data_IF_670556974380
#
_entry.id   IF_670556974380
#
_cell.length_a   1.000
_cell.length_b   1.000
_cell.length_c   1.000
_cell.angle_alpha   90.00
_cell.angle_beta   90.00
_cell.angle_gamma   90.00
#
_symmetry.space_group_name_H-M   'P 1'
#
loop_
_entity.id
_entity.type
_entity.pdbx_description
1 polymer ?
#
# COMPACT_ATOMS: atom_id res chain seq x y z
N UNK A 1 17.86 17.71 19.79
CA UNK A 1 17.62 17.02 21.48
C UNK A 1 16.45 17.29 22.08
N UNK A 2 15.80 18.11 21.95
CA UNK A 2 14.94 19.03 22.44
C UNK A 2 13.38 18.58 21.69
N UNK A 3 13.84 17.83 20.82
CA UNK A 3 12.17 17.05 20.15
C UNK A 3 12.00 15.64 20.40
N UNK A 4 11.14 15.39 21.20
CA UNK A 4 10.28 14.29 21.48
C UNK A 4 10.08 13.37 20.56
N UNK A 5 10.94 13.18 19.07
CA UNK A 5 10.57 12.24 18.24
C UNK A 5 11.50 10.95 18.25
N UNK A 6 11.08 10.32 18.08
CA UNK A 6 11.82 8.72 17.39
C UNK A 6 11.84 8.45 15.87
N UNK A 7 12.80 7.61 15.47
CA UNK A 7 12.68 7.26 14.26
C UNK A 7 13.50 5.95 14.17
N UNK A 8 12.56 4.55 13.25
CA UNK A 8 13.19 3.48 13.34
C UNK A 8 13.26 3.35 11.32
N UNK A 9 14.40 2.67 11.01
CA UNK A 9 14.98 2.99 9.93
C UNK A 9 14.68 1.40 9.48
N UNK A 10 14.74 1.77 8.14
CA UNK A 10 14.73 0.50 7.00
C UNK A 10 16.14 -0.68 8.03
N UNK A 11 17.07 -0.24 8.09
CA UNK A 11 17.66 -0.92 8.58
C UNK A 11 17.67 -1.13 10.15
N UNK A 12 16.92 -2.15 11.00
CA UNK A 12 17.44 -2.46 11.96
C UNK A 12 18.30 -1.86 13.02
N UNK A 13 19.08 -0.74 12.99
CA UNK A 13 20.25 -0.30 13.96
C UNK A 13 20.05 -0.78 15.18
N UNK A 14 20.36 -1.81 15.64
CA UNK A 14 20.79 -2.34 16.84
C UNK A 14 22.17 -2.18 17.04
N UNK A 15 22.31 -1.65 18.73
CA UNK A 15 23.50 -2.18 18.95
C UNK A 15 24.32 -3.51 19.20
N UNK A 16 25.18 -4.03 18.67
CA UNK A 16 25.17 -5.32 18.42
C UNK A 16 26.00 -5.71 19.66
N UNK A 17 26.72 -4.97 20.52
CA UNK A 17 27.79 -5.72 21.58
C UNK A 17 26.67 -5.20 22.54
N UNK A 18 25.40 -4.75 23.39
CA UNK A 18 24.74 -4.86 23.73
C UNK A 18 23.60 -6.00 23.36
N UNK A 19 23.12 -6.30 24.45
CA UNK A 19 21.55 -7.00 24.82
C UNK A 19 20.93 -6.65 24.78
N UNK A 20 19.68 -7.23 24.29
CA UNK A 20 18.27 -6.40 24.17
C UNK A 20 17.64 -5.89 24.78
N UNK A 21 17.90 -6.10 26.45
CA UNK A 21 17.84 -5.13 27.44
C UNK A 21 18.76 -3.97 27.52
N UNK A 22 19.80 -4.13 26.86
CA UNK A 22 20.62 -3.17 26.74
C UNK A 22 20.25 -2.00 25.92
N UNK A 23 19.85 -2.33 24.47
CA UNK A 23 19.22 -1.80 23.83
C UNK A 23 18.23 -1.08 24.00
N UNK A 24 17.02 -1.65 24.63
CA UNK A 24 16.56 -1.10 25.06
C UNK A 24 16.27 -0.06 25.98
N UNK A 25 17.21 -0.33 26.75
CA UNK A 25 17.42 1.03 28.08
C UNK A 25 18.53 1.96 27.53
N UNK A 26 18.99 1.57 26.76
CA UNK A 26 19.97 2.81 25.87
C UNK A 26 19.52 4.35 26.00
N UNK A 27 18.21 4.81 25.13
CA UNK A 27 17.88 6.00 25.39
C UNK A 27 17.75 6.20 26.83
N UNK A 28 17.21 5.80 27.17
CA UNK A 28 16.80 5.83 28.62
C UNK A 28 17.79 6.43 29.83
N UNK A 29 19.38 5.43 29.77
CA UNK A 29 20.23 5.68 30.17
C UNK A 29 20.69 7.13 29.84
N UNK A 30 20.43 7.78 28.25
CA UNK A 30 21.13 9.16 27.94
C UNK A 30 20.41 9.97 28.68
N UNK A 31 19.30 9.68 28.62
CA UNK A 31 18.14 10.68 29.61
C UNK A 31 18.40 11.25 31.27
N UNK A 32 19.39 10.12 31.50
CA UNK A 32 19.99 9.93 32.89
C UNK A 32 18.94 9.83 34.29
N UNK A 33 17.92 8.88 33.20
CA UNK A 33 17.08 8.39 34.56
C UNK A 33 17.55 7.12 35.36
N UNK A 34 16.61 7.37 36.93
CA UNK A 34 16.91 6.45 37.96
C UNK A 34 17.17 4.92 37.41
N UNK A 35 17.47 4.14 37.37
CA UNK A 35 17.72 2.77 37.16
C UNK A 35 16.69 1.85 37.48
N UNK A 36 15.62 2.14 38.58
CA UNK A 36 14.81 1.98 38.66
C UNK A 36 13.58 1.71 37.17
N UNK A 37 13.60 2.99 37.06
CA UNK A 37 12.26 3.61 36.04
C UNK A 37 12.82 2.79 34.95
N UNK A 38 14.69 2.99 34.33
CA UNK A 38 14.34 1.99 33.49
C UNK A 38 14.26 0.87 33.50
N UNK A 39 14.50 -0.08 34.50
CA UNK A 39 14.09 -1.41 34.70
C UNK A 39 12.35 -1.79 34.56
N UNK A 40 11.95 -1.12 34.67
CA UNK A 40 10.36 -0.93 34.73
C UNK A 40 9.92 -0.48 33.11
N UNK A 41 10.29 0.42 32.55
CA UNK A 41 9.89 0.83 31.21
C UNK A 41 10.40 -0.50 30.14
N UNK A 42 11.50 -0.84 30.25
CA UNK A 42 12.09 -1.63 29.43
C UNK A 42 11.43 -2.84 29.68
N UNK A 43 11.02 -3.57 30.78
CA UNK A 43 10.17 -4.53 30.89
C UNK A 43 8.64 -4.54 29.89
N UNK A 44 8.29 -3.37 30.35
CA UNK A 44 6.95 -2.94 30.05
C UNK A 44 7.03 -3.12 28.00
N UNK A 45 7.91 -2.25 28.07
CA UNK A 45 8.24 -1.95 26.65
C UNK A 45 8.27 -3.49 25.74
N UNK A 46 9.46 -4.56 26.76
CA UNK A 46 9.76 -5.80 26.01
C UNK A 46 8.42 -6.47 26.13
N UNK A 47 7.06 -6.78 27.12
CA UNK A 47 6.10 -7.53 27.09
C UNK A 47 5.39 -7.19 26.51
N UNK A 48 5.25 -5.30 25.45
CA UNK A 48 4.45 -5.12 25.05
C UNK A 48 5.02 -5.13 23.42
N UNK A 49 6.33 -5.67 23.03
CA UNK A 49 6.72 -5.92 21.96
C UNK A 49 7.15 -7.49 22.36
N UNK A 50 6.66 -8.61 22.73
CA UNK A 50 6.88 -9.90 22.89
C UNK A 50 8.37 -10.12 22.86
N UNK A 51 9.27 -9.50 23.77
CA UNK A 51 10.60 -8.92 23.85
C UNK A 51 11.34 -9.68 25.16
N UNK A 52 10.31 -10.15 26.31
CA UNK A 52 10.38 -10.76 27.35
C UNK A 52 12.07 -12.00 27.88
N UNK A 53 11.70 -12.87 26.80
CA UNK A 53 12.61 -14.15 26.97
C UNK A 53 13.49 -14.27 26.00
N UNK A 54 13.80 -12.72 25.33
CA UNK A 54 14.96 -11.82 24.56
C UNK A 54 15.62 -11.48 25.42
N UNK A 55 15.76 -10.67 26.47
CA UNK A 55 16.18 -9.22 27.06
C UNK A 55 17.62 -9.88 27.42
N UNK A 56 18.55 -10.77 27.83
CA UNK A 56 19.81 -11.03 27.98
C UNK A 56 20.76 -11.40 26.68
N UNK A 57 19.52 -11.58 25.36
CA UNK A 57 20.26 -12.02 24.00
C UNK A 57 20.68 -10.94 23.43
N UNK A 58 21.98 -11.46 22.83
CA UNK A 58 22.35 -10.20 21.66
C UNK A 58 21.86 -10.29 20.02
N UNK A 59 21.91 -8.89 19.82
CA UNK A 59 20.95 -8.64 18.43
C UNK A 59 21.11 -10.01 17.39
N UNK A 60 22.62 -10.46 17.42
CA UNK A 60 22.76 -11.57 16.41
C UNK A 60 22.57 -12.95 16.68
N UNK A 61 21.61 -12.95 18.16
CA UNK A 61 21.25 -14.45 18.65
C UNK A 61 20.07 -14.28 18.42
N UNK A 62 19.43 -13.20 17.37
CA UNK A 62 17.24 -12.83 17.11
C UNK A 62 17.11 -13.16 15.92
N UNK A 63 16.17 -13.35 15.64
CA UNK A 63 16.06 -13.42 13.87
C UNK A 63 15.69 -11.89 13.50
N UNK A 64 15.30 -11.68 12.36
CA UNK A 64 15.38 -10.42 12.03
C UNK A 64 13.71 -9.72 12.36
N UNK A 65 13.12 -9.70 12.75
CA UNK A 65 11.37 -9.78 13.07
C UNK A 65 11.91 -9.23 14.81
N UNK A 66 12.49 -10.14 15.48
CA UNK A 66 13.12 -9.66 17.27
C UNK A 66 14.36 -9.06 17.08
N UNK A 67 14.81 -8.75 15.83
CA UNK A 67 15.27 -7.55 15.77
C UNK A 67 15.02 -6.05 15.64
N UNK A 68 13.66 -6.38 14.53
CA UNK A 68 12.89 -5.18 14.16
C UNK A 68 11.79 -4.82 15.44
N UNK A 69 11.79 -5.88 16.43
CA UNK A 69 10.80 -5.52 17.59
C UNK A 69 11.48 -4.59 18.68
N UNK A 70 13.09 -5.13 18.57
CA UNK A 70 14.09 -4.63 19.59
C UNK A 70 14.21 -3.08 19.04
N UNK A 71 14.04 -2.50 17.29
CA UNK A 71 14.63 -1.26 17.38
C UNK A 71 13.32 -0.62 17.66
N UNK A 72 12.19 -1.14 17.27
CA UNK A 72 10.86 -0.23 17.95
C UNK A 72 10.85 -0.17 19.11
N UNK A 73 11.46 -0.80 19.94
CA UNK A 73 11.57 -0.84 21.65
C UNK A 73 12.30 -0.01 22.11
N UNK A 74 13.27 0.42 21.10
CA UNK A 74 14.04 1.58 21.44
C UNK A 74 13.54 2.86 21.10
N UNK A 75 12.53 3.14 20.20
CA UNK A 75 11.96 4.23 19.55
C UNK A 75 11.15 4.80 21.03
N UNK A 76 10.27 3.54 21.37
CA UNK A 76 8.73 3.58 22.05
C UNK A 76 9.29 3.95 23.53
N UNK A 77 10.09 3.43 24.15
CA UNK A 77 10.70 3.55 25.35
C UNK A 77 11.09 5.04 25.49
N UNK A 78 11.24 5.53 24.76
CA UNK A 78 11.81 7.16 25.07
C UNK A 78 10.51 8.25 25.66
N UNK A 79 8.71 7.46 25.30
CA UNK A 79 8.04 8.18 25.74
C UNK A 79 7.86 9.08 24.79
N UNK A 80 7.97 8.90 23.26
CA UNK A 80 8.35 10.22 22.34
C UNK A 80 6.86 10.47 21.59
N UNK A 81 6.30 11.78 21.31
CA UNK A 81 4.85 12.26 21.19
C UNK A 81 4.73 11.58 20.11
N UNK A 82 6.05 11.70 19.06
CA UNK A 82 5.71 11.36 17.21
C UNK A 82 7.48 10.55 17.64
N UNK A 83 6.62 9.50 15.97
CA UNK A 83 7.65 8.02 16.58
C UNK A 83 7.81 7.92 14.66
N UNK A 84 8.42 8.11 13.89
CA UNK A 84 8.74 8.27 12.24
C UNK A 84 9.31 6.95 12.07
N UNK A 85 8.79 6.40 11.13
CA UNK A 85 9.27 4.21 10.88
C UNK A 85 8.98 4.77 8.87
N UNK A 86 10.47 4.16 8.45
CA UNK A 86 10.91 4.13 7.72
C UNK A 86 11.32 2.59 6.69
N UNK A 87 10.30 2.26 6.28
CA UNK A 87 9.77 1.59 5.76
C UNK A 87 10.14 0.07 6.87
N UNK A 88 9.54 -0.60 7.52
CA UNK A 88 9.95 -1.07 8.83
C UNK A 88 9.59 -2.70 8.72
N UNK A 89 8.83 -2.79 7.56
CA UNK A 89 8.48 -3.73 7.34
C UNK A 89 9.27 -4.85 6.44
N UNK A 90 9.91 -3.98 4.95
CA UNK A 90 10.81 -4.08 4.03
C UNK A 90 11.45 -5.26 3.79
N UNK A 91 12.49 -5.22 5.00
CA UNK A 91 13.47 -7.01 5.20
C UNK A 91 13.31 -7.90 6.02
N UNK A 92 12.05 -8.45 6.02
CA UNK A 92 11.24 -9.42 6.46
C UNK A 92 11.33 -10.20 5.58
N UNK A 93 11.39 -11.55 5.93
CA UNK A 93 9.86 -12.45 5.15
C UNK A 93 8.89 -12.63 5.12
N UNK A 94 8.28 -13.33 4.35
CA UNK A 94 6.85 -13.03 4.07
C UNK A 94 5.91 -13.61 5.46
N UNK A 95 6.71 -14.41 6.17
CA UNK A 95 5.13 -15.06 7.07
C UNK A 95 5.49 -14.15 8.36
N UNK A 96 6.75 -13.18 8.63
CA UNK A 96 7.01 -12.51 9.90
C UNK A 96 6.46 -10.77 9.50
N UNK A 97 6.41 -10.84 8.17
CA UNK A 97 5.61 -9.58 7.75
C UNK A 97 4.36 -9.64 7.98
N UNK A 98 3.44 -10.55 7.49
CA UNK A 98 2.35 -10.66 7.88
C UNK A 98 2.03 -10.90 9.89
N UNK A 99 2.55 -11.41 10.37
CA UNK A 99 2.38 -11.54 11.62
C UNK A 99 2.56 -9.87 12.01
N UNK A 100 3.69 -9.11 11.92
CA UNK A 100 4.08 -7.97 12.27
C UNK A 100 2.78 -6.55 11.89
N UNK A 101 2.55 -6.94 10.37
CA UNK A 101 1.11 -6.20 9.86
C UNK A 101 -0.19 -6.25 10.96
N UNK A 102 0.20 -7.16 11.43
CA UNK A 102 -1.41 -7.53 12.31
C UNK A 102 -1.04 -6.71 13.81
N UNK A 103 0.17 -6.75 13.88
CA UNK A 103 0.60 -6.67 15.60
C UNK A 103 1.24 -4.83 15.71
N UNK A 104 1.69 -4.49 14.88
CA UNK A 104 1.92 -3.03 14.79
C UNK A 104 0.79 -1.86 14.63
N UNK A 105 -0.39 -1.83 14.14
CA UNK A 105 -1.79 -1.06 14.97
C UNK A 105 -1.93 -1.63 16.14
N UNK A 106 -1.83 -2.54 16.75
CA UNK A 106 -2.24 -2.29 18.52
C UNK A 106 -1.16 -2.19 18.85
N UNK A 107 0.13 -2.03 18.66
CA UNK A 107 1.16 -1.30 19.10
C UNK A 107 0.84 0.10 19.00
N UNK A 108 0.60 0.41 17.65
CA UNK A 108 0.59 1.83 18.18
C UNK A 108 -0.56 2.83 19.03
N UNK A 109 -1.50 2.22 18.59
CA UNK A 109 -2.91 2.44 19.61
C UNK A 109 -2.54 2.35 20.97
N UNK A 110 -1.83 1.31 21.37
CA UNK A 110 -1.57 1.19 23.12
C UNK A 110 -0.66 2.15 23.40
N UNK A 111 0.39 2.69 22.87
CA UNK A 111 1.82 3.68 22.80
C UNK A 111 0.50 5.28 22.91
N UNK A 112 -0.30 5.56 22.68
CA UNK A 112 -0.74 6.61 22.60
C UNK A 112 0.09 7.74 21.48
N UNK A 113 1.10 7.18 20.82
CA UNK A 113 2.07 8.62 20.23
C UNK A 113 1.68 8.27 18.70
N UNK A 114 2.01 8.86 18.33
CA UNK A 114 1.46 9.98 16.42
C UNK A 114 2.33 8.96 15.88
N UNK A 115 1.78 8.41 15.18
CA UNK A 115 3.00 7.40 14.26
C UNK A 115 3.07 8.18 13.01
N UNK A 116 3.90 8.67 11.67
CA UNK A 116 4.59 8.75 10.96
C UNK A 116 5.38 7.18 10.03
N UNK A 117 4.04 7.19 9.07
CA UNK A 117 4.87 5.44 8.59
C UNK A 117 5.30 5.32 7.41
N UNK A 118 6.42 5.61 6.46
CA UNK A 118 6.44 5.46 5.29
C UNK A 118 6.70 4.04 4.58
N UNK A 119 5.84 3.72 3.46
CA UNK A 119 6.35 2.76 2.69
C UNK A 119 5.78 2.73 1.07
N UNK A 120 6.35 1.81 0.60
CA UNK A 120 6.25 1.62 -1.22
C UNK A 120 5.09 0.36 -1.04
N UNK A 121 4.60 -0.10 -0.20
CA UNK A 121 3.21 -0.69 -0.02
C UNK A 121 1.60 -0.68 0.32
N UNK A 122 0.64 -0.20 -0.76
CA UNK A 122 -0.51 0.48 -0.17
C UNK A 122 -1.01 -0.38 0.32
N UNK A 123 -1.19 -1.26 0.35
CA UNK A 123 -1.36 -2.39 1.29
C UNK A 123 -1.51 -2.23 2.97
N UNK A 124 -0.18 -1.98 3.14
CA UNK A 124 0.43 -1.61 4.38
C UNK A 124 -0.29 -0.18 4.43
N UNK A 125 -0.98 0.93 4.18
CA UNK A 125 -1.20 1.98 4.41
C UNK A 125 -2.68 1.67 4.71
N UNK A 126 -3.33 0.73 3.77
CA UNK A 126 -4.92 0.41 4.12
C UNK A 126 -5.17 -0.38 5.57
N UNK A 127 -3.81 -0.91 5.55
CA UNK A 127 -4.10 -1.64 7.03
C UNK A 127 -3.89 -0.76 7.84
N UNK A 128 -3.32 -0.15 8.32
CA UNK A 128 -2.57 0.72 9.30
C UNK A 128 -3.80 1.91 9.30
N UNK A 129 -4.81 1.70 8.55
CA UNK A 129 -5.41 3.29 8.00
C UNK A 129 -5.06 4.54 8.60
N UNK A 130 -5.95 5.27 8.95
CA UNK A 130 -5.67 6.93 9.54
C UNK A 130 -5.62 7.47 8.31
N UNK A 131 -5.08 8.69 8.60
CA UNK A 131 -4.40 9.10 7.06
C UNK A 131 -3.43 8.76 6.46
N UNK A 132 -3.31 8.77 4.98
CA UNK A 132 -2.33 8.89 3.55
C UNK A 132 -1.96 10.28 3.33
N UNK A 133 -0.57 10.07 3.08
CA UNK A 133 0.18 11.17 2.27
C UNK A 133 0.25 10.13 1.09
N UNK A 134 0.19 10.45 -0.32
CA UNK A 134 0.55 9.85 -1.72
C UNK A 134 1.91 10.70 -2.11
N UNK A 135 3.00 10.41 -2.26
CA UNK A 135 4.38 11.28 -2.83
C UNK A 135 4.29 10.79 -4.56
N UNK A 136 4.65 11.62 -4.95
CA UNK A 136 5.52 11.76 -6.29
C UNK A 136 6.76 12.94 -6.33
N UNK A 137 7.60 12.16 -7.25
CA UNK A 137 8.68 12.95 -7.48
C UNK A 137 8.93 14.49 -6.48
N UNK A 138 9.07 13.92 -5.13
CA UNK A 138 9.09 14.40 -3.64
C UNK A 138 8.05 15.25 -3.58
N UNK A 139 7.06 15.39 -4.14
CA UNK A 139 5.47 16.27 -3.86
C UNK A 139 4.51 15.10 -3.53
N UNK A 140 3.96 15.59 -2.55
CA UNK A 140 2.60 14.99 -2.10
C UNK A 140 1.17 15.65 -3.07
N UNK A 141 1.18 13.95 -3.68
CA UNK A 141 -0.21 14.08 -4.46
C UNK A 141 -1.89 14.66 -4.19
N UNK A 142 -1.67 13.42 -3.10
CA UNK A 142 -3.15 14.00 -1.88
C UNK A 142 -2.62 13.57 -0.73
N UNK A 143 -3.38 14.33 0.19
CA UNK A 143 -3.35 13.95 1.50
C UNK A 143 -5.16 13.75 2.12
N UNK A 144 -5.15 12.61 2.95
CA UNK A 144 -6.90 12.73 3.86
C UNK A 144 -7.10 10.82 4.73
N UNK A 145 -7.79 11.31 4.35
CA UNK A 145 -8.42 9.67 4.95
C UNK A 145 -8.07 8.80 4.24
N UNK A 146 -6.86 7.53 4.80
CA UNK A 146 -6.93 6.48 3.76
C UNK A 146 -7.65 5.63 2.61
N UNK A 147 -9.03 5.41 3.14
CA UNK A 147 -9.75 4.88 2.31
C UNK A 147 -10.39 5.74 1.07
N UNK A 148 -10.73 7.11 1.75
CA UNK A 148 -11.02 8.04 0.57
C UNK A 148 -9.73 8.49 -0.68
N UNK A 149 -8.19 8.53 -0.01
CA UNK A 149 -7.37 8.82 -1.03
C UNK A 149 -7.44 7.51 -1.38
N UNK A 150 -7.51 6.03 -1.41
CA UNK A 150 -7.76 4.77 -2.22
C UNK A 150 -8.99 5.07 -3.16
N UNK A 151 -9.65 5.50 -2.55
CA UNK A 151 -10.85 5.19 -3.83
C UNK A 151 -11.72 6.45 -4.24
N UNK A 152 -10.91 7.46 -3.71
CA UNK A 152 -11.35 8.82 -4.80
C UNK A 152 -9.77 10.04 -4.91
N UNK A 153 -8.66 8.85 -5.95
CA UNK A 153 -7.20 9.81 -6.01
C UNK A 153 -7.84 11.38 -7.09
N UNK A 154 -7.19 11.95 -6.16
CA UNK A 154 -7.39 13.27 -6.81
C UNK A 154 -6.69 13.48 -8.33
N UNK A 155 -6.00 12.41 -8.62
CA UNK A 155 -5.31 12.46 -9.92
C UNK A 155 -5.15 10.61 -10.47
N UNK A 156 -4.51 10.87 -11.66
CA UNK A 156 -3.74 9.48 -11.93
C UNK A 156 -2.78 9.20 -11.37
N UNK A 157 -2.14 10.09 -10.86
CA UNK A 157 -0.59 9.58 -10.42
C UNK A 157 -0.63 8.99 -9.34
N UNK A 158 -1.95 9.87 -8.16
CA UNK A 158 -2.44 9.29 -6.88
C UNK A 158 -2.66 7.86 -7.10
N UNK A 159 -3.76 7.70 -8.21
CA UNK A 159 -4.20 6.36 -8.22
C UNK A 159 -3.32 5.33 -9.21
N UNK A 160 -2.33 5.49 -9.35
CA UNK A 160 -0.93 4.97 -10.41
C UNK A 160 -0.05 4.07 -9.05
N UNK A 161 -0.12 5.44 -8.12
CA UNK A 161 0.73 5.06 -7.21
C UNK A 161 0.09 4.50 -5.50
N UNK A 162 -0.95 4.66 -5.22
CA UNK A 162 -1.78 4.20 -4.88
C UNK A 162 -2.69 2.51 -5.42
N UNK A 163 -2.00 2.18 -5.62
CA UNK A 163 -2.36 0.49 -6.35
C UNK A 163 -1.00 -0.48 -6.63
N UNK A 164 -1.46 -1.38 -5.99
CA UNK A 164 -0.74 -2.65 -6.14
C UNK A 164 -1.35 -4.24 -6.64
N UNK A 165 -1.18 -4.98 -8.06
CA UNK A 165 -0.35 -3.85 -8.93
C UNK A 165 -0.93 -2.38 -9.52
N UNK A 166 0.01 -1.74 -10.27
CA UNK A 166 -0.11 -0.30 -10.57
C UNK A 166 -1.38 -0.13 -11.47
N UNK A 167 -2.21 1.01 -11.07
CA UNK A 167 -3.50 1.13 -12.37
C UNK A 167 -3.42 1.04 -13.34
N UNK A 168 -4.44 0.26 -14.08
CA UNK A 168 -4.11 0.02 -15.37
C UNK A 168 -4.79 1.63 -16.18
N UNK A 169 -3.76 2.14 -17.21
CA UNK A 169 -4.23 3.21 -18.13
C UNK A 169 -4.66 2.68 -19.79
N UNK A 170 -5.83 3.61 -20.16
CA UNK A 170 -6.06 3.77 -21.58
C UNK A 170 -7.03 4.99 -22.19
N UNK A 171 -6.57 5.32 -23.21
CA UNK A 171 -7.34 6.68 -23.52
C UNK A 171 -8.72 6.15 -23.62
N UNK A 172 -9.50 7.24 -23.24
CA UNK A 172 -11.41 7.15 -23.54
C UNK A 172 -11.25 8.45 -24.34
N UNK A 173 -12.45 8.47 -25.38
CA UNK A 173 -13.15 9.44 -25.84
C UNK A 173 -14.42 8.98 -25.29
N UNK A 174 -15.17 10.31 -25.07
CA UNK A 174 -16.22 10.93 -24.60
C UNK A 174 -17.14 11.43 -26.00
N UNK A 175 -18.25 10.79 -26.18
CA UNK A 175 -18.80 11.62 -27.56
C UNK A 175 -20.32 10.92 -27.37
N UNK A 176 -21.12 12.23 -26.80
CA UNK A 176 -22.49 12.40 -26.39
C UNK A 176 -22.95 10.91 -24.95
N UNK A 177 -23.25 10.24 -25.69
CA UNK A 177 -23.52 9.11 -24.29
C UNK A 177 -22.89 7.73 -24.07
N UNK A 178 -21.90 8.00 -25.11
CA UNK A 178 -20.77 6.97 -25.55
C UNK A 178 -19.70 7.33 -24.94
N UNK A 179 -18.84 6.27 -24.29
CA UNK A 179 -17.25 5.73 -24.01
C UNK A 179 -16.37 5.04 -25.58
N UNK A 180 -15.40 5.12 -25.43
CA UNK A 180 -14.62 4.99 -26.45
C UNK A 180 -13.62 4.46 -25.96
N UNK A 181 -12.87 3.55 -25.35
CA UNK A 181 -11.51 2.64 -24.90
C UNK A 181 -10.73 2.16 -25.88
N UNK A 182 -9.62 3.01 -25.81
CA UNK A 182 -8.62 2.53 -27.15
C UNK A 182 -9.44 2.74 -28.49
N UNK A 183 -9.12 2.09 -29.57
CA UNK A 183 -10.00 2.05 -31.26
C UNK A 183 -10.90 1.11 -30.57
N UNK A 184 -11.79 0.14 -29.93
CA UNK A 184 -13.03 -0.65 -30.67
C UNK A 184 -13.73 -0.93 -28.95
N UNK A 185 -12.88 -0.66 -27.82
CA UNK A 185 -13.84 -1.32 -27.18
C UNK A 185 -14.98 0.35 -26.06
N UNK A 186 -15.89 -0.31 -26.13
CA UNK A 186 -17.66 1.07 -26.17
C UNK A 186 -17.61 0.58 -24.70
N UNK A 187 -18.76 1.37 -24.23
CA UNK A 187 -19.54 1.27 -22.98
C UNK A 187 -20.43 2.76 -23.06
N UNK A 188 -21.70 2.61 -22.65
CA UNK A 188 -22.23 3.74 -22.29
C UNK A 188 -21.77 4.25 -21.23
N UNK A 189 -21.98 5.85 -21.68
CA UNK A 189 -22.01 6.95 -20.30
C UNK A 189 -22.86 7.03 -19.47
N UNK A 190 -22.87 7.04 -17.99
CA UNK A 190 -23.56 6.79 -17.15
C UNK A 190 -22.94 7.67 -15.91
N UNK A 191 -24.38 8.21 -15.12
CA UNK A 191 -23.80 8.59 -13.43
C UNK A 191 -22.75 9.95 -14.17
N UNK A 192 -21.86 9.37 -12.95
CA UNK A 192 -20.62 10.62 -13.57
C UNK A 192 -20.70 10.93 -14.52
N UNK A 193 -19.97 10.05 -15.50
CA UNK A 193 -19.54 9.60 -16.65
C UNK A 193 -20.28 10.96 -17.95
N UNK A 194 -21.66 10.29 -17.71
CA UNK A 194 -22.74 11.14 -18.51
C UNK A 194 -22.99 12.48 -18.68
N UNK A 195 -22.33 13.21 -17.49
CA UNK A 195 -22.44 14.79 -17.42
C UNK A 195 -20.99 15.46 -17.57
N UNK A 196 -19.86 14.70 -17.96
CA UNK A 196 -18.64 15.06 -18.37
C UNK A 196 -18.74 15.92 -19.96
N UNK A 197 -18.22 16.90 -20.54
CA UNK A 197 -18.09 16.98 -21.98
C UNK A 197 -17.67 16.38 -22.63
N UNK A 198 -17.49 16.59 -23.49
CA UNK A 198 -17.34 15.74 -25.00
C UNK A 198 -15.72 15.77 -25.43
N UNK A 199 -14.85 14.74 -25.49
CA UNK A 199 -13.76 15.16 -25.29
C UNK A 199 -12.70 13.83 -24.80
N UNK A 200 -11.33 14.41 -24.71
CA UNK A 200 -10.41 12.98 -24.75
C UNK A 200 -10.02 12.96 -23.12
N UNK A 201 -10.30 11.45 -22.40
CA UNK A 201 -10.01 11.83 -20.95
C UNK A 201 -8.68 10.36 -20.92
N UNK A 202 -8.39 10.03 -20.02
CA UNK A 202 -7.65 8.88 -19.47
C UNK A 202 -8.22 7.88 -18.75
N UNK A 203 -8.97 6.90 -19.14
CA UNK A 203 -9.45 5.86 -18.34
C UNK A 203 -8.21 4.90 -17.44
N UNK A 204 -8.69 4.65 -16.38
CA UNK A 204 -8.14 4.13 -14.82
C UNK A 204 -8.69 2.88 -14.61
N UNK A 205 -8.24 1.70 -14.04
CA UNK A 205 -8.79 0.88 -14.11
C UNK A 205 -7.92 -0.13 -13.20
N UNK A 206 -8.50 -1.09 -11.99
CA UNK A 206 -7.42 -1.25 -10.62
C UNK A 206 -7.23 -3.42 -11.23
N UNK A 207 -5.84 -3.65 -11.01
CA UNK A 207 -5.61 -4.86 -12.02
C UNK A 207 -6.46 -5.92 -11.35
N UNK A 208 -7.30 -5.89 -9.97
CA UNK A 208 -8.16 -6.83 -9.52
C UNK A 208 -9.77 -6.98 -10.04
N UNK A 209 -10.12 -5.84 -10.93
CA UNK A 209 -11.26 -5.65 -11.73
C UNK A 209 -11.12 -5.63 -13.08
N UNK A 210 -9.89 -6.52 -13.67
CA UNK A 210 -9.84 -7.30 -15.41
C UNK A 210 -10.64 -8.74 -14.91
N UNK A 211 -11.10 -9.45 -15.34
CA UNK A 211 -11.17 -10.43 -15.56
C UNK A 211 -11.62 -11.48 -16.73
N UNK A 212 -11.15 -12.60 -16.85
CA UNK A 212 -11.22 -13.10 -17.95
C UNK A 212 -12.36 -13.70 -18.63
N UNK A 213 -13.33 -13.56 -18.14
CA UNK A 213 -14.52 -14.06 -18.08
C UNK A 213 -15.61 -12.73 -18.19
N UNK A 214 -16.60 -12.60 -19.03
CA UNK A 214 -17.93 -11.29 -18.93
C UNK A 214 -18.36 -11.72 -17.85
N UNK A 215 -19.13 -11.18 -16.94
CA UNK A 215 -19.99 -11.57 -15.66
C UNK A 215 -20.70 -10.08 -15.79
N UNK A 216 -20.61 -9.40 -16.35
CA UNK A 216 -21.90 -8.41 -16.57
C UNK A 216 -22.42 -7.71 -18.11
N UNK A 217 -23.27 -7.80 -18.64
CA UNK A 217 -23.82 -7.27 -20.01
C UNK A 217 -22.89 -6.15 -20.55
N UNK A 218 -22.99 -5.28 -19.22
CA UNK A 218 -22.17 -3.98 -19.63
C UNK A 218 -20.20 -4.02 -19.82
N UNK A 219 -20.02 -5.09 -19.35
CA UNK A 219 -18.39 -4.90 -19.45
C UNK A 219 -17.78 -5.28 -20.78
N UNK A 220 -17.01 -4.23 -20.57
CA UNK A 220 -15.74 -3.47 -21.11
C UNK A 220 -14.75 -4.97 -21.92
N UNK A 221 -15.13 -4.95 -23.47
CA UNK A 221 -14.04 -5.97 -23.54
C UNK A 221 -12.89 -5.79 -24.36
N UNK A 222 -11.70 -6.27 -23.99
CA UNK A 222 -10.54 -5.49 -24.53
C UNK A 222 -9.68 -6.58 -25.40
N UNK A 223 -9.43 -6.51 -26.60
CA UNK A 223 -8.30 -7.98 -27.07
C UNK A 223 -7.00 -7.69 -26.76
N UNK A 224 -6.32 -8.31 -25.87
CA UNK A 224 -5.04 -7.95 -25.22
C UNK A 224 -3.95 -9.30 -25.88
N UNK A 225 -2.46 -9.49 -25.73
CA UNK A 225 -2.37 -10.24 -25.82
C UNK A 225 -1.06 -10.52 -24.51
N UNK A 226 -0.90 -11.76 -24.03
CA UNK A 226 -0.87 -12.17 -22.73
C UNK A 226 0.78 -11.97 -23.00
N UNK A 227 1.38 -11.06 -22.41
CA UNK A 227 3.10 -11.26 -22.17
C UNK A 227 4.05 -12.39 -21.23
N UNK A 228 3.27 -12.08 -20.18
CA UNK A 228 3.70 -13.19 -18.88
C UNK A 228 2.52 -13.72 -18.07
N UNK A 229 2.52 -14.59 -17.44
CA UNK A 229 1.80 -15.29 -16.29
C UNK A 229 2.62 -15.31 -15.23
N UNK A 230 2.16 -14.96 -14.19
CA UNK A 230 3.14 -15.23 -12.63
C UNK A 230 1.71 -16.17 -11.77
N UNK A 231 1.80 -17.14 -11.20
CA UNK A 231 0.74 -17.83 -10.52
C UNK A 231 1.37 -18.02 -8.98
N UNK A 232 1.01 -17.52 -8.10
CA UNK A 232 0.78 -17.80 -6.46
C UNK A 232 0.44 -18.72 -5.91
N UNK A 233 -0.40 -19.29 -6.57
CA UNK A 233 -1.26 -20.38 -6.00
C UNK A 233 -3.39 -20.04 -5.54
N UNK A 234 -3.55 -18.88 -5.10
CA UNK A 234 -4.31 -18.06 -4.80
C UNK A 234 -5.00 -17.68 -6.01
N UNK A 235 -3.89 -17.00 -6.60
CA UNK A 235 -3.83 -15.38 -7.42
C UNK A 235 -3.09 -15.97 -9.17
N UNK A 236 -3.52 -15.19 -9.76
CA UNK A 236 -2.48 -15.32 -11.18
C UNK A 236 -2.99 -13.84 -11.74
N UNK A 237 -1.43 -13.30 -11.30
CA UNK A 237 -0.84 -12.02 -12.10
C UNK A 237 -0.55 -12.13 -13.58
N UNK A 238 -1.73 -11.73 -14.89
CA UNK A 238 -1.37 -11.43 -16.17
C UNK A 238 -1.31 -10.45 -16.71
N UNK A 239 0.36 -10.73 -17.19
CA UNK A 239 0.89 -9.13 -17.46
C UNK A 239 0.60 -9.66 -19.09
N UNK A 240 -0.42 -8.30 -19.86
CA UNK A 240 -1.02 -8.29 -21.08
C UNK A 240 -0.40 -6.55 -21.45
N UNK A 241 -0.62 -6.91 -22.96
CA UNK A 241 -0.57 -6.02 -23.69
C UNK A 241 -1.50 -5.81 -24.47
N UNK A 242 -2.36 -4.20 -24.54
CA UNK A 242 -3.10 -3.38 -25.30
C UNK A 242 -2.49 -2.45 -26.03
N UNK A 243 -2.73 -2.84 -27.34
CA UNK A 243 -1.53 -1.49 -28.11
C UNK A 243 -0.27 -1.66 -28.04
N UNK A 244 -0.28 -0.37 -27.55
CA UNK A 244 0.99 0.19 -26.85
C UNK A 244 1.05 0.11 -25.37
N UNK A 245 0.12 0.07 -25.07
CA UNK A 245 0.09 0.07 -22.81
C UNK A 245 0.18 -1.45 -22.41
N UNK A 246 0.70 -1.73 -21.56
CA UNK A 246 0.74 -2.32 -20.44
C UNK A 246 0.10 -2.58 -18.89
N UNK A 247 -0.55 -3.81 -19.59
CA UNK A 247 -1.29 -3.81 -18.11
C UNK A 247 -1.31 -5.16 -17.48
N UNK A 248 -1.24 -5.15 -15.83
CA UNK A 248 -1.68 -6.20 -14.95
C UNK A 248 -3.15 -6.17 -15.19
N UNK A 249 -3.79 -7.70 -15.07
CA UNK A 249 -4.89 -8.06 -14.55
C UNK A 249 -4.47 -8.98 -13.24
N UNK A 250 -4.92 -8.80 -11.89
CA UNK A 250 -4.44 -9.80 -10.38
C UNK A 250 -6.04 -10.43 -11.11
N UNK A 251 -6.13 -11.77 -11.31
CA UNK A 251 -7.11 -13.09 -11.35
C UNK A 251 -7.12 -13.78 -10.13
N UNK A 252 -8.38 -14.29 -9.55
CA UNK A 252 -8.37 -15.15 -8.89
C UNK A 252 -8.30 -16.68 -9.44
N UNK A 253 -7.23 -17.77 -8.65
CA UNK A 253 -7.04 -18.96 -9.20
C UNK A 253 -6.39 -19.24 -10.11
N UNK A 254 -6.22 -20.20 -10.15
CA UNK A 254 -4.66 -20.33 -11.32
C UNK A 254 -5.47 -20.68 -12.71
N UNK A 255 -4.87 -20.04 -13.76
CA UNK A 255 -4.66 -19.23 -14.87
C UNK A 255 -3.59 -19.71 -15.76
N UNK A 256 -3.22 -20.28 -16.25
CA UNK A 256 -1.93 -21.02 -17.25
C UNK A 256 -2.34 -20.35 -18.82
N UNK A 257 -1.96 -19.34 -18.84
CA UNK A 257 -1.90 -18.83 -20.32
C UNK A 257 -0.13 -18.60 -20.92
N UNK A 258 -0.41 -19.05 -22.34
CA UNK A 258 0.56 -18.98 -22.91
C UNK A 258 1.29 -17.64 -23.29
N UNK A 259 2.01 -17.26 -22.82
CA UNK A 259 2.91 -15.94 -23.63
C UNK A 259 2.80 -15.95 -25.07
N UNK A 260 2.58 -14.69 -25.40
CA UNK A 260 1.84 -14.21 -27.36
C UNK A 260 0.43 -14.73 -27.82
N UNK A 261 -0.36 -15.28 -26.97
CA UNK A 261 -1.54 -15.78 -27.23
C UNK A 261 -2.12 -14.33 -26.92
N UNK A 262 -3.15 -14.90 -28.10
CA UNK A 262 -4.18 -13.41 -27.74
C UNK A 262 -5.40 -14.03 -27.11
N UNK A 263 -6.37 -12.83 -26.24
CA UNK A 263 -6.81 -13.03 -25.05
C UNK A 263 -8.22 -12.16 -24.90
N UNK A 264 -9.34 -12.41 -24.78
CA UNK A 264 -9.89 -11.24 -24.13
C UNK A 264 -9.95 -10.77 -22.61
N UNK A 265 -9.91 -9.92 -21.96
CA UNK A 265 -10.38 -9.12 -20.42
C UNK A 265 -11.26 -8.79 -21.00
N UNK A 266 -11.81 -8.43 -19.91
CA UNK A 266 -13.28 -7.65 -19.00
C UNK A 266 -13.03 -6.54 -18.12
N UNK A 267 -13.87 -5.27 -17.86
CA UNK A 267 -13.45 -4.68 -17.07
C UNK A 267 -15.34 -4.22 -17.13
N UNK A 268 -15.25 -4.06 -15.92
CA UNK A 268 -17.06 -3.76 -15.65
C UNK A 268 -17.08 -1.92 -15.47
N UNK A 269 -17.96 -0.71 -16.08
CA UNK A 269 -17.86 0.26 -16.35
C UNK A 269 -17.74 0.90 -14.78
N UNK A 270 -18.14 0.33 -13.70
CA UNK A 270 -18.32 0.19 -12.64
C UNK A 270 -17.23 0.41 -12.23
N UNK A 271 -16.28 0.47 -12.43
CA UNK A 271 -14.83 0.21 -11.93
C UNK A 271 -14.06 1.11 -12.71
N UNK A 272 -14.36 1.96 -13.57
CA UNK A 272 -13.55 2.96 -14.35
C UNK A 272 -13.57 4.11 -13.68
N UNK A 273 -12.21 4.62 -13.54
CA UNK A 273 -12.08 6.51 -12.86
C UNK A 273 -12.26 7.23 -14.63
N UNK A 274 -12.28 7.90 -14.74
CA UNK A 274 -11.66 8.88 -15.58
C UNK A 274 -11.00 10.22 -15.39
N UNK A 275 -9.61 10.53 -15.98
CA UNK A 275 -8.87 11.49 -15.27
C UNK A 275 -9.40 12.51 -16.41
N UNK A 276 -9.00 13.89 -16.68
CA UNK A 276 -9.03 14.92 -17.34
C UNK A 276 -7.71 15.00 -17.84
N UNK A 277 -6.91 15.83 -19.34
CA UNK A 277 -5.85 16.14 -19.85
C UNK A 277 -4.84 16.37 -19.26
N UNK A 278 -5.35 17.44 -17.76
CA UNK A 278 -4.45 17.85 -16.75
C UNK A 278 -3.97 16.04 -15.53
N UNK A 279 -4.62 15.36 -16.44
CA UNK A 279 -4.30 13.76 -15.02
C UNK A 279 -4.91 14.21 -13.79
N UNK A 280 -6.18 14.75 -13.47
CA UNK A 280 -7.33 15.15 -12.55
C UNK A 280 -8.65 14.58 -12.32
N UNK A 281 -8.86 14.04 -11.32
CA UNK A 281 -9.80 13.04 -11.26
C UNK A 281 -11.91 14.00 -11.99
N UNK A 282 -11.51 13.44 -13.25
CA UNK A 282 -12.98 14.02 -14.00
C UNK A 282 -14.49 13.31 -13.54
N UNK A 283 -14.24 11.91 -13.50
CA UNK A 283 -15.13 11.24 -13.32
C UNK A 283 -14.86 9.65 -12.20
N UNK A 284 -15.14 9.73 -10.57
CA UNK A 284 -14.84 8.46 -10.04
C UNK A 284 -15.65 7.46 -10.42
N UNK A 285 -14.54 6.49 -10.07
CA UNK A 285 -15.44 4.86 -10.45
C UNK A 285 -16.60 4.65 -9.56
N UNK A 286 -17.90 4.34 -10.26
CA UNK A 286 -19.23 3.98 -9.54
C UNK A 286 -18.99 3.09 -8.32
N UNK A 287 -18.44 2.16 -8.44
CA UNK A 287 -18.38 1.27 -6.85
C UNK A 287 -17.44 2.30 -6.02
N UNK A 288 -16.47 3.03 -6.12
CA UNK A 288 -16.06 4.00 -5.18
C UNK A 288 -16.85 5.20 -4.71
N UNK A 289 -18.15 5.13 -4.88
CA UNK A 289 -19.32 6.01 -4.50
C UNK A 289 -20.25 5.46 -3.78
N UNK A 290 -20.29 4.64 -3.52
CA UNK A 290 -21.55 3.39 -3.22
C UNK A 290 -21.08 2.81 -1.92
N UNK A 291 -20.35 3.05 -0.92
CA UNK A 291 -19.54 2.44 0.24
C UNK A 291 -19.97 4.21 1.46
#
# INVERSE_FOLDING_TARGET
QDRKVAMVYQQFINYPGLTVYENIASPLRLMGKAQAEIDKAVRQTAEMLRLTPMLTRKPLELSGGQQQRCALARALVKGAGLVLLDEPLANLDYKLREELRIEIPRIFEASGAIFVYATTEPEEALLLGGNTATLWEGRVTQFGPTPQVYRLPADAQTARVFSDPPMNFVTCRKESHRLTFGEEAHAPAHGATAGLPDGTYTAGFRANHITLNRHTGDAVEFRCTVAATEITGSETFVHLSHGSDRWVGLVHGVHPMTAGAQTSVFVDPAHVYLFDSAGRLAAPAPYAMAA
#
